data_IF_669884570460
#
_entry.id   IF_669884570460
#
_cell.length_a   1.000
_cell.length_b   1.000
_cell.length_c   1.000
_cell.angle_alpha   90.00
_cell.angle_beta   90.00
_cell.angle_gamma   90.00
#
_symmetry.space_group_name_H-M   'P 1'
#
loop_
_entity.id
_entity.type
_entity.pdbx_description
1 polymer ?
#
# COMPACT_ATOMS: atom_id res chain seq x y z
N UNK A 1 0.56 0.51 -5.29
CA UNK A 1 0.21 1.85 -6.02
C UNK A 1 1.26 3.56 -4.96
N UNK A 2 0.52 3.52 -3.74
CA UNK A 2 1.01 4.46 -3.40
C UNK A 2 2.88 3.96 -2.89
N UNK A 3 3.36 2.68 -2.51
CA UNK A 3 4.22 2.13 -2.51
C UNK A 3 5.64 2.88 -3.25
N UNK A 4 5.05 2.73 -4.28
CA UNK A 4 6.09 3.22 -5.82
C UNK A 4 6.31 4.64 -5.91
N UNK A 5 5.14 5.58 -5.34
CA UNK A 5 5.29 7.25 -5.61
C UNK A 5 6.19 7.35 -4.41
N UNK A 6 5.57 6.57 -2.77
CA UNK A 6 6.43 7.16 -1.90
C UNK A 6 7.57 7.22 -1.76
N UNK A 7 8.49 5.75 -2.36
CA UNK A 7 10.03 5.42 -2.83
C UNK A 7 10.54 6.58 -3.19
N UNK A 8 9.86 7.10 -4.25
CA UNK A 8 10.62 8.20 -5.33
C UNK A 8 10.33 9.52 -4.39
N UNK A 9 9.35 10.00 -3.90
CA UNK A 9 9.34 11.08 -2.95
C UNK A 9 10.58 10.95 -1.71
N UNK A 10 10.51 9.84 -1.31
CA UNK A 10 11.14 9.88 -0.56
C UNK A 10 13.06 9.76 -0.70
N UNK A 11 13.03 9.51 -1.49
CA UNK A 11 15.06 10.15 -2.39
C UNK A 11 14.81 11.28 -2.57
N UNK A 12 13.82 12.43 -2.83
CA UNK A 12 13.53 13.72 -3.33
C UNK A 12 14.01 14.28 -2.06
N UNK A 13 12.86 13.99 -0.97
CA UNK A 13 12.63 14.65 0.25
C UNK A 13 12.22 14.18 1.57
N UNK A 14 13.23 14.32 2.27
CA UNK A 14 13.40 13.55 3.35
C UNK A 14 12.96 14.63 4.52
N UNK A 15 11.62 14.65 4.97
CA UNK A 15 11.39 15.43 6.07
C UNK A 15 11.81 15.73 7.61
N UNK A 16 12.23 14.32 7.78
CA UNK A 16 12.70 13.88 9.40
C UNK A 16 14.00 13.54 9.49
N UNK A 17 15.24 13.87 9.06
CA UNK A 17 16.89 13.60 8.87
C UNK A 17 17.10 15.12 8.43
N UNK A 18 17.29 15.68 9.93
CA UNK A 18 17.89 17.48 9.83
C UNK A 18 19.26 17.32 8.98
N UNK A 19 19.49 16.87 8.15
CA UNK A 19 21.03 16.53 7.60
C UNK A 19 21.96 15.78 6.39
N UNK A 20 22.18 16.62 6.06
CA UNK A 20 22.95 16.46 4.17
C UNK A 20 23.64 14.87 4.13
N UNK A 21 22.62 13.75 4.65
CA UNK A 21 23.27 12.50 4.06
C UNK A 21 22.20 11.79 2.92
N UNK A 22 22.13 11.81 1.94
CA UNK A 22 21.35 11.31 1.01
C UNK A 22 21.79 9.54 0.96
N UNK A 23 20.58 9.42 1.82
CA UNK A 23 20.28 7.68 1.88
C UNK A 23 19.59 7.01 1.13
N UNK A 24 20.18 6.00 0.64
CA UNK A 24 19.22 4.97 -0.22
C UNK A 24 18.16 4.34 0.60
N UNK A 25 17.23 4.60 -0.03
CA UNK A 25 15.88 4.30 0.04
C UNK A 25 15.14 2.82 1.21
N UNK A 26 16.15 2.08 0.86
CA UNK A 26 16.05 0.77 1.70
C UNK A 26 16.90 0.65 3.15
N UNK A 27 17.81 1.63 3.29
CA UNK A 27 18.40 1.80 4.31
C UNK A 27 17.93 2.51 4.96
N UNK A 28 17.43 3.93 4.61
CA UNK A 28 16.21 4.55 5.38
C UNK A 28 15.37 4.03 6.37
N UNK A 29 14.37 3.25 5.74
CA UNK A 29 14.01 2.55 6.62
C UNK A 29 14.50 1.68 7.83
N UNK A 30 15.94 1.33 7.92
CA UNK A 30 16.29 0.69 9.06
C UNK A 30 16.99 2.35 9.68
N UNK A 31 17.62 3.33 9.33
CA UNK A 31 18.01 4.15 10.02
C UNK A 31 16.57 5.05 10.72
N UNK A 32 15.73 4.72 10.54
CA UNK A 32 14.23 5.37 10.43
C UNK A 32 13.85 5.01 12.17
N UNK A 33 14.04 3.19 12.30
CA UNK A 33 13.79 2.37 13.70
C UNK A 33 14.63 2.93 14.33
N UNK A 34 15.98 3.26 14.25
CA UNK A 34 17.28 3.39 15.29
C UNK A 34 16.95 4.99 15.66
N UNK A 35 16.00 6.21 14.95
CA UNK A 35 16.27 7.35 15.51
C UNK A 35 15.45 7.85 16.38
N UNK A 36 14.03 7.28 16.82
CA UNK A 36 12.70 7.23 18.09
C UNK A 36 12.35 6.47 18.12
N UNK A 37 12.78 5.10 18.64
CA UNK A 37 11.89 3.76 18.78
C UNK A 37 10.42 3.85 18.08
N UNK A 38 10.73 4.16 16.36
CA UNK A 38 10.23 3.43 15.35
C UNK A 38 8.71 3.81 15.37
N UNK A 39 8.40 5.42 14.61
CA UNK A 39 7.39 5.80 14.10
C UNK A 39 6.52 4.02 13.74
N UNK A 40 7.21 3.53 12.91
CA UNK A 40 6.36 2.02 12.67
C UNK A 40 5.20 1.46 13.28
N UNK A 41 5.41 1.24 14.75
CA UNK A 41 4.89 0.90 15.70
C UNK A 41 3.02 1.76 15.60
N UNK A 42 3.22 3.08 16.00
CA UNK A 42 1.94 3.96 15.50
C UNK A 42 1.15 3.80 14.03
N UNK A 43 2.28 3.95 13.34
CA UNK A 43 1.59 3.57 11.37
C UNK A 43 1.26 2.07 11.55
N UNK A 44 1.72 0.97 11.59
CA UNK A 44 0.88 0.04 11.92
C UNK A 44 -0.83 0.04 12.91
N UNK A 45 -0.09 0.35 13.59
CA UNK A 45 -1.73 0.82 14.45
C UNK A 45 -2.67 1.44 14.03
N UNK A 46 -2.42 2.81 12.94
CA UNK A 46 -2.69 3.49 11.88
C UNK A 46 -3.70 2.06 11.28
N UNK A 47 -2.37 1.70 10.13
CA UNK A 47 -3.33 0.65 8.95
C UNK A 47 -4.11 -0.14 9.83
N UNK A 48 -3.76 -1.11 10.72
CA UNK A 48 -4.49 -1.86 11.54
C UNK A 48 -6.02 -1.70 11.90
N UNK A 49 -5.90 -0.28 12.14
CA UNK A 49 -7.17 0.28 12.57
C UNK A 49 -7.76 0.60 11.10
N UNK A 50 -7.31 0.86 10.18
CA UNK A 50 -7.87 1.69 9.11
C UNK A 50 -8.74 0.17 8.06
N UNK A 51 -7.74 -0.62 8.43
CA UNK A 51 -7.98 -2.33 7.56
C UNK A 51 -8.76 -2.65 8.19
N UNK A 52 -9.00 -3.07 10.02
CA UNK A 52 -9.80 -3.72 10.59
C UNK A 52 -11.14 -2.75 10.57
N UNK A 53 -11.70 -1.17 10.09
CA UNK A 53 -12.78 -0.37 10.12
C UNK A 53 -13.42 -0.97 8.82
N UNK A 54 -13.01 -1.07 7.63
CA UNK A 54 -13.21 -1.77 6.28
C UNK A 54 -13.67 -3.21 6.37
N UNK A 55 -12.67 -3.85 7.23
CA UNK A 55 -13.22 -5.37 7.94
C UNK A 55 -14.42 -5.83 8.36
N UNK A 56 -14.51 -5.27 9.40
CA UNK A 56 -16.00 -4.95 10.10
C UNK A 56 -17.26 -4.32 9.29
N UNK A 57 -17.19 -3.56 8.48
CA UNK A 57 -18.44 -3.41 7.37
C UNK A 57 -18.40 -4.48 6.35
N UNK A 58 -17.73 -5.41 5.99
CA UNK A 58 -17.85 -6.22 4.78
C UNK A 58 -17.63 -7.65 5.23
N UNK A 59 -17.58 -7.92 6.11
CA UNK A 59 -17.70 -8.98 6.37
C UNK A 59 -19.13 -8.88 7.17
N UNK A 60 -19.49 -10.82 7.09
CA UNK A 60 -20.74 -11.19 7.06
C UNK A 60 -20.95 -11.25 8.55
N UNK A 61 -21.98 -10.79 9.18
CA UNK A 61 -22.14 -10.97 10.77
C UNK A 61 -21.91 -12.02 11.62
N UNK A 62 -21.22 -13.05 12.47
CA UNK A 62 -21.02 -13.83 12.57
C UNK A 62 -22.33 -14.42 14.43
N UNK A 63 -23.31 -14.44 14.06
CA UNK A 63 -24.40 -14.34 14.98
C UNK A 63 -24.00 -15.69 15.90
N UNK A 64 -23.44 -15.19 17.22
CA UNK A 64 -22.93 -16.84 18.10
C UNK A 64 -23.92 -16.54 19.12
N UNK A 65 -25.26 -16.13 19.09
CA UNK A 65 -26.38 -15.64 20.03
C UNK A 65 -27.48 -17.25 20.40
N UNK A 66 -27.31 -17.52 18.96
CA UNK A 66 -28.83 -18.53 18.84
C UNK A 66 -27.96 -19.75 18.60
N UNK A 67 -29.37 -20.50 19.51
CA UNK A 67 -29.08 -22.17 19.71
C UNK A 67 -29.05 -22.43 17.89
N UNK A 68 -28.40 -23.30 17.31
CA UNK A 68 -28.12 -23.98 16.37
C UNK A 68 -27.47 -23.06 15.40
N UNK A 69 -27.10 -21.53 16.16
CA UNK A 69 -26.25 -20.56 14.69
C UNK A 69 -24.35 -21.22 14.82
N UNK A 70 -23.42 -22.32 15.15
CA UNK A 70 -22.65 -22.70 15.08
C UNK A 70 -22.19 -23.10 13.64
N UNK A 71 -23.24 -24.25 13.11
CA UNK A 71 -23.22 -24.56 11.21
C UNK A 71 -23.53 -23.18 10.59
N UNK A 72 -24.08 -22.04 10.73
CA UNK A 72 -24.80 -21.02 10.35
C UNK A 72 -23.09 -20.44 9.99
N UNK A 73 -22.28 -20.23 11.46
CA UNK A 73 -21.57 -19.23 11.93
C UNK A 73 -20.41 -20.23 10.96
N UNK A 74 -19.88 -21.33 11.07
CA UNK A 74 -18.85 -21.97 9.85
C UNK A 74 -19.07 -21.41 8.74
N UNK A 75 -20.61 -21.80 8.09
CA UNK A 75 -21.06 -21.17 6.81
C UNK A 75 -20.25 -19.88 6.46
N UNK A 76 -20.33 -18.76 7.38
CA UNK A 76 -20.47 -17.44 7.29
C UNK A 76 -19.02 -16.66 7.66
N UNK A 77 -18.18 -17.37 8.70
CA UNK A 77 -17.15 -16.81 8.48
C UNK A 77 -15.99 -16.88 8.09
N UNK A 78 -16.05 -17.05 6.70
CA UNK A 78 -15.10 -16.28 5.25
C UNK A 78 -15.71 -16.13 4.47
N UNK A 79 -17.64 -15.36 4.57
CA UNK A 79 -18.09 -15.00 3.61
C UNK A 79 -18.22 -13.58 3.79
N UNK A 80 -17.81 -12.64 2.93
CA UNK A 80 -17.89 -11.50 2.17
C UNK A 80 -19.30 -11.27 2.71
N UNK A 81 -20.35 -10.14 2.44
CA UNK A 81 -21.30 -9.84 2.30
C UNK A 81 -21.69 -10.12 0.74
N UNK A 82 -23.18 -10.39 0.21
CA UNK A 82 -23.29 -10.29 -1.04
C UNK A 82 -23.41 -9.04 -2.18
N UNK A 83 -23.73 -7.95 -1.06
CA UNK A 83 -23.15 -6.80 -1.92
C UNK A 83 -22.28 -5.93 -1.93
N UNK A 84 -21.17 -6.53 -1.48
CA UNK A 84 -20.12 -6.19 -1.33
C UNK A 84 -19.24 -6.59 -2.66
N UNK A 85 -18.63 -5.66 -3.33
CA UNK A 85 -17.48 -5.90 -4.70
C UNK A 85 -16.14 -5.72 -4.18
N UNK A 86 -15.31 -6.68 -4.42
CA UNK A 86 -14.04 -7.09 -3.93
C UNK A 86 -12.95 -5.94 -4.83
N UNK A 87 -12.52 -5.21 -3.75
CA UNK A 87 -11.54 -3.90 -4.02
C UNK A 87 -12.51 -2.60 -3.98
N UNK A 88 -13.69 -2.33 -3.66
CA UNK A 88 -14.21 -1.26 -3.33
C UNK A 88 -14.37 -0.60 -1.83
N UNK A 89 -13.42 -0.18 -1.17
CA UNK A 89 -13.39 0.73 -0.65
C UNK A 89 -14.25 1.50 0.00
N UNK A 90 -15.05 2.12 -0.82
CA UNK A 90 -16.06 3.57 -0.69
C UNK A 90 -15.28 4.97 -0.53
N UNK A 91 -13.88 5.07 -0.89
CA UNK A 91 -12.95 5.74 -0.32
C UNK A 91 -12.98 7.02 -1.99
N UNK A 92 -14.11 7.83 -1.89
CA UNK A 92 -13.91 9.22 -2.94
C UNK A 92 -14.53 9.98 -2.34
N UNK A 93 -13.53 10.33 -2.04
CA UNK A 93 -13.83 11.69 -1.19
C UNK A 93 -14.06 13.58 -1.99
N UNK A 94 -13.44 12.75 -3.60
CA UNK A 94 -13.68 14.01 -4.89
C UNK A 94 -15.14 13.66 -5.80
N UNK A 95 -16.05 12.91 -5.30
CA UNK A 95 -17.27 11.99 -6.17
C UNK A 95 -16.66 12.33 -7.64
N UNK A 96 -15.30 11.70 -8.03
CA UNK A 96 -15.24 11.53 -9.38
C UNK A 96 -15.69 9.76 -9.66
N UNK A 97 -16.14 9.40 -8.76
CA UNK A 97 -17.37 7.80 -9.27
C UNK A 97 -18.04 8.19 -10.07
N UNK A 98 -17.89 7.65 -11.71
CA UNK A 98 -19.38 8.04 -12.53
C UNK A 98 -20.41 7.28 -12.09
N UNK A 99 -21.60 7.73 -12.35
CA UNK A 99 -22.94 7.08 -12.35
C UNK A 99 -23.14 5.77 -13.44
N UNK A 100 -22.39 6.05 -14.20
CA UNK A 100 -22.78 5.12 -15.14
C UNK A 100 -21.52 4.03 -15.27
N UNK A 101 -22.66 2.34 -15.64
CA UNK A 101 -22.00 1.35 -15.52
C UNK A 101 -20.75 1.26 -16.26
N UNK A 102 -20.98 1.19 -17.39
CA UNK A 102 -20.05 1.03 -18.29
C UNK A 102 -18.75 2.06 -18.10
N UNK A 103 -18.66 3.29 -17.82
CA UNK A 103 -17.02 4.21 -17.27
C UNK A 103 -17.10 3.68 -16.12
N UNK A 104 -17.48 3.07 -15.14
CA UNK A 104 -17.79 2.49 -13.66
C UNK A 104 -16.36 1.40 -14.15
N UNK A 105 -16.74 0.11 -14.93
CA UNK A 105 -16.23 -0.92 -15.25
C UNK A 105 -14.44 -0.47 -16.40
N UNK A 106 -14.55 0.76 -17.25
CA UNK A 106 -13.51 1.45 -17.74
C UNK A 106 -12.87 1.46 -16.10
N UNK A 107 -12.95 2.35 -15.70
CA UNK A 107 -12.28 3.29 -14.48
C UNK A 107 -11.46 2.06 -13.29
N UNK A 108 -12.46 0.89 -13.38
CA UNK A 108 -12.19 -0.42 -12.99
C UNK A 108 -10.43 -0.87 -13.22
N UNK A 109 -10.98 -1.36 -14.75
CA UNK A 109 -10.10 -2.23 -15.54
C UNK A 109 -8.51 -0.56 -15.44
N UNK A 110 -9.09 0.34 -15.40
CA UNK A 110 -7.60 0.98 -15.33
C UNK A 110 -7.36 0.80 -13.73
N UNK A 111 -7.75 0.78 -12.81
CA UNK A 111 -7.07 0.54 -11.88
C UNK A 111 -6.57 -0.63 -11.38
N UNK A 112 -6.65 -1.58 -12.35
CA UNK A 112 -6.29 -3.02 -12.13
C UNK A 112 -4.75 -2.97 -13.11
N UNK A 113 -4.72 -2.31 -14.23
CA UNK A 113 -3.91 -2.43 -14.97
C UNK A 113 -2.65 -1.39 -14.12
N UNK A 114 -3.19 -0.40 -13.76
CA UNK A 114 -2.14 0.45 -13.23
C UNK A 114 -1.56 -0.22 -11.96
N UNK A 115 -2.14 -1.14 -11.72
CA UNK A 115 -2.04 -1.97 -10.11
C UNK A 115 -0.77 -2.40 -10.21
N UNK A 116 -0.68 -3.45 -11.36
CA UNK A 116 0.08 -4.62 -12.00
C UNK A 116 1.11 -3.97 -11.78
N UNK A 117 1.25 -2.63 -13.00
CA UNK A 117 2.48 -1.98 -13.34
C UNK A 117 3.33 -1.25 -12.07
N UNK A 118 2.64 -0.77 -11.02
CA UNK A 118 3.05 -0.07 -9.87
C UNK A 118 3.63 -1.29 -8.96
N UNK A 119 3.14 -2.66 -9.20
CA UNK A 119 3.68 -3.52 -8.09
C UNK A 119 4.82 -4.16 -8.57
N UNK A 120 5.16 -4.46 -10.19
CA UNK A 120 5.98 -4.70 -10.80
C UNK A 120 7.33 -3.16 -10.94
N UNK A 121 6.78 -2.16 -10.59
CA UNK A 121 7.65 -0.78 -10.40
C UNK A 121 9.09 -1.35 -9.04
N UNK A 122 7.32 -1.01 -8.24
CA UNK A 122 8.40 -1.21 -6.82
C UNK A 122 9.37 -2.83 -6.41
N UNK A 123 9.06 -3.71 -6.83
CA UNK A 123 9.82 -5.07 -7.41
C UNK A 123 11.15 -4.41 -8.07
N UNK A 124 11.14 -4.08 -9.08
CA UNK A 124 12.35 -3.48 -9.48
C UNK A 124 13.03 -2.21 -9.39
N UNK A 125 12.11 -1.58 -8.43
CA UNK A 125 12.96 -0.66 -7.72
C UNK A 125 13.68 -0.63 -6.51
N UNK A 126 13.37 -2.01 -6.09
CA UNK A 126 14.43 -2.43 -4.79
C UNK A 126 15.42 -3.28 -5.02
N UNK A 127 14.95 -4.10 -6.72
CA UNK A 127 16.12 -4.94 -6.74
C UNK A 127 17.22 -4.22 -7.59
N UNK A 128 17.29 -3.33 -7.93
CA UNK A 128 18.03 -2.20 -8.78
C UNK A 128 18.72 -1.03 -7.55
N UNK A 129 18.52 -0.79 -6.77
CA UNK A 129 19.55 -0.08 -5.48
C UNK A 129 20.01 -1.04 -4.69
N UNK A 130 19.60 -2.34 -4.34
CA UNK A 130 20.35 -3.58 -3.79
C UNK A 130 21.31 -3.91 -4.91
N UNK A 131 21.60 -3.75 -5.92
CA UNK A 131 22.61 -4.22 -6.93
C UNK A 131 23.20 -2.84 -6.93
N UNK A 132 22.77 -1.88 -7.47
CA UNK A 132 23.44 -0.42 -7.52
C UNK A 132 24.02 0.48 -6.39
N UNK A 133 23.47 -0.14 -5.32
CA UNK A 133 24.15 0.72 -3.32
C UNK A 133 23.64 1.79 -4.08
N UNK A 134 22.62 2.64 -4.73
CA UNK A 134 22.47 4.13 -5.02
C UNK A 134 21.29 4.22 -5.38
N UNK A 135 20.66 5.48 -4.61
CA UNK A 135 19.41 6.02 -5.24
C UNK A 135 18.88 5.89 -6.29
N UNK A 136 17.71 5.46 -7.10
CA UNK A 136 17.21 4.98 -8.57
C UNK A 136 17.25 6.46 -9.30
N UNK A 137 16.61 7.87 -8.45
CA UNK A 137 17.08 9.03 -8.98
C UNK A 137 17.97 9.38 -9.76
N UNK A 138 18.94 9.43 -8.48
CA UNK A 138 20.55 9.45 -8.60
C UNK A 138 20.87 8.50 -9.65
N UNK A 139 20.79 7.36 -9.90
CA UNK A 139 21.06 6.51 -11.19
C UNK A 139 20.59 7.22 -12.44
N UNK A 140 19.21 7.52 -12.35
CA UNK A 140 18.86 7.87 -13.86
C UNK A 140 19.26 9.62 -14.09
N UNK A 141 20.18 10.43 -13.12
CA UNK A 141 19.99 11.69 -13.35
C UNK A 141 21.86 11.43 -13.65
N UNK A 142 22.85 10.53 -13.32
CA UNK A 142 24.11 10.42 -12.97
C UNK A 142 24.67 9.29 -14.19
N UNK A 143 23.61 8.76 -15.27
CA UNK A 143 23.52 7.53 -15.78
C UNK A 143 24.51 6.61 -15.93
N UNK A 144 24.57 6.36 -14.56
CA UNK A 144 25.38 5.06 -13.54
C UNK A 144 24.44 3.98 -13.29
N UNK A 145 24.28 3.00 -14.87
CA UNK A 145 23.41 1.94 -14.74
C UNK A 145 24.18 0.67 -14.01
N UNK A 146 25.61 0.84 -13.53
CA UNK A 146 26.63 0.37 -13.24
C UNK A 146 26.89 0.39 -11.77
N UNK A 147 27.20 -0.14 -10.74
CA UNK A 147 27.86 -0.03 -9.24
C UNK A 147 29.40 1.02 -9.92
N UNK A 148 29.30 1.62 -9.10
CA UNK A 148 30.80 2.63 -9.32
C UNK A 148 31.71 1.49 -8.29
N UNK A 149 32.58 1.02 -8.93
CA UNK A 149 33.81 0.47 -8.23
C UNK A 149 34.82 1.50 -7.63
#
# INVERSE_FOLDING_TARGET
MMASLGFIVSELYHPMMESTINVDSIYAFQEFEKLNDGPLIPLLILVAAAEGAVAAKKWAPVDLKTKGSLEATKSNAFKMQADTIPGDYGWDPLGLFPEDEAKQIKYQNAELNHGRIAMLAIAGFVAQEEITKQGIVESWITGSAFPNF
#
